data_IF_475757865147
#
_entry.id   IF_475757865147
#
_cell.length_a   1.000
_cell.length_b   1.000
_cell.length_c   1.000
_cell.angle_alpha   90.00
_cell.angle_beta   90.00
_cell.angle_gamma   90.00
#
_symmetry.space_group_name_H-M   'P 1'
#
loop_
_entity.id
_entity.type
_entity.pdbx_description
1 polymer ?
#
# COMPACT_ATOMS: atom_id res chain seq x y z
N UNK A 1 16.47 -32.80 14.43
CA UNK A 1 17.33 -31.93 13.87
C UNK A 1 17.50 -31.28 12.53
N UNK A 2 16.63 -30.63 12.09
CA UNK A 2 16.48 -30.27 10.18
C UNK A 2 17.02 -28.70 10.40
N UNK A 3 18.14 -27.98 9.75
CA UNK A 3 18.40 -26.92 9.46
C UNK A 3 17.62 -25.74 8.36
N UNK A 4 16.71 -24.98 8.86
CA UNK A 4 15.87 -24.92 7.51
C UNK A 4 16.82 -23.69 7.54
N UNK A 5 17.16 -23.40 5.72
CA UNK A 5 18.18 -22.29 5.16
C UNK A 5 17.44 -21.79 4.44
N UNK A 6 17.35 -20.41 5.04
CA UNK A 6 16.70 -19.10 4.33
C UNK A 6 17.55 -18.77 3.37
N UNK A 7 17.09 -19.39 2.45
CA UNK A 7 17.33 -18.43 0.26
C UNK A 7 17.32 -16.87 0.53
N UNK A 8 17.71 -16.41 0.73
CA UNK A 8 16.85 -14.55 0.56
C UNK A 8 17.51 -14.84 -1.33
N UNK A 9 16.27 -14.40 -1.68
CA UNK A 9 16.49 -14.86 -2.89
C UNK A 9 16.82 -12.73 -3.63
N UNK A 10 18.36 -12.69 -3.94
CA UNK A 10 18.67 -11.04 -4.01
C UNK A 10 18.45 -11.10 -5.73
N UNK A 11 17.26 -10.93 -6.41
CA UNK A 11 16.49 -10.64 -7.52
C UNK A 11 17.56 -9.40 -8.40
N UNK A 12 18.98 -10.34 -8.93
CA UNK A 12 20.29 -9.02 -9.58
C UNK A 12 19.63 -9.53 -11.02
N UNK A 13 19.21 -8.50 -12.12
CA UNK A 13 19.31 -8.68 -13.22
C UNK A 13 20.87 -8.43 -13.81
N UNK A 14 21.25 -9.36 -14.82
CA UNK A 14 22.66 -9.16 -15.56
C UNK A 14 22.89 -7.92 -16.02
N UNK A 15 23.68 -7.09 -15.56
CA UNK A 15 25.12 -6.65 -16.30
C UNK A 15 24.94 -5.45 -17.41
N UNK A 16 24.71 -4.66 -17.58
CA UNK A 16 25.37 -3.51 -18.39
C UNK A 16 26.71 -2.55 -17.92
N UNK A 17 28.00 -2.34 -18.63
CA UNK A 17 29.11 -2.03 -18.28
C UNK A 17 29.17 -0.58 -18.10
N UNK A 18 29.70 0.08 -17.11
CA UNK A 18 30.42 1.56 -17.10
C UNK A 18 30.71 2.14 -15.86
N UNK A 19 31.45 1.90 -14.96
CA UNK A 19 32.06 2.80 -13.76
C UNK A 19 32.90 3.81 -14.56
N UNK A 20 32.60 5.22 -14.82
CA UNK A 20 33.81 6.16 -14.63
C UNK A 20 32.67 7.25 -13.36
N UNK A 21 33.00 7.96 -12.23
CA UNK A 21 32.98 8.82 -11.52
C UNK A 21 33.48 10.11 -11.08
N UNK A 22 32.72 11.28 -11.45
CA UNK A 22 33.23 12.34 -11.25
C UNK A 22 32.33 13.10 -10.12
N UNK A 23 33.15 13.66 -9.09
CA UNK A 23 32.38 14.51 -8.43
C UNK A 23 32.29 15.62 -8.69
N UNK A 24 31.64 16.35 -8.84
CA UNK A 24 30.69 17.71 -8.51
C UNK A 24 30.12 18.16 -7.37
N UNK A 25 30.17 19.00 -6.87
CA UNK A 25 29.90 19.61 -5.86
C UNK A 25 29.11 20.71 -5.59
N UNK A 26 27.52 20.59 -5.49
CA UNK A 26 27.02 21.96 -6.02
C UNK A 26 25.74 21.83 -4.88
N UNK A 27 26.28 23.33 -4.26
CA UNK A 27 25.59 23.74 -2.67
C UNK A 27 24.34 24.90 -3.35
N UNK A 28 23.31 24.79 -2.77
CA UNK A 28 22.04 25.35 -3.85
C UNK A 28 20.61 25.56 -2.90
N UNK A 29 20.98 26.34 -1.78
CA UNK A 29 19.62 26.98 -0.63
C UNK A 29 18.67 27.54 -1.32
N UNK A 30 17.12 27.09 -1.21
CA UNK A 30 16.31 28.06 -2.26
C UNK A 30 15.33 28.18 -1.24
N UNK A 31 14.75 29.16 -0.67
CA UNK A 31 13.86 29.40 0.83
C UNK A 31 12.38 30.37 -0.67
N UNK A 32 11.18 29.52 -0.16
CA UNK A 32 10.68 31.21 0.37
C UNK A 32 9.01 30.82 0.55
N UNK A 33 8.31 31.08 1.96
CA UNK A 33 6.88 30.92 1.85
C UNK A 33 6.17 31.92 1.35
N UNK A 34 4.76 31.63 0.87
CA UNK A 34 3.85 32.71 0.38
C UNK A 34 2.17 32.13 0.63
N UNK A 35 1.79 32.41 1.88
CA UNK A 35 0.26 31.75 2.19
C UNK A 35 -0.53 33.18 1.07
N UNK A 36 -1.79 32.35 1.19
CA UNK A 36 -3.10 33.34 0.84
C UNK A 36 -4.15 32.92 1.41
N UNK A 37 -4.58 34.04 1.78
CA UNK A 37 -5.76 34.20 3.04
C UNK A 37 -7.07 34.84 2.07
N UNK A 38 -8.32 34.20 2.34
CA UNK A 38 -9.16 35.33 2.47
C UNK A 38 -10.17 35.37 1.15
N UNK A 39 -11.69 34.60 1.40
CA UNK A 39 -13.00 35.63 0.56
C UNK A 39 -14.07 34.46 1.02
N UNK A 40 -15.20 35.54 1.88
CA UNK A 40 -16.44 35.22 2.32
C UNK A 40 -17.04 35.75 1.07
N UNK A 41 -18.64 35.51 1.18
CA UNK A 41 -19.65 34.88 1.81
C UNK A 41 -20.99 34.72 1.10
N UNK A 42 -21.40 34.15 1.34
CA UNK A 42 -23.12 34.73 0.84
C UNK A 42 -24.10 33.42 0.25
N UNK A 43 -24.69 33.11 1.05
CA UNK A 43 -26.37 32.38 0.95
C UNK A 43 -27.05 33.46 0.48
N UNK A 44 -28.29 33.64 -0.11
CA UNK A 44 -29.55 32.45 0.64
C UNK A 44 -30.12 31.91 -0.80
N UNK A 45 -31.22 30.94 -0.07
CA UNK A 45 -32.83 29.97 -0.60
C UNK A 45 -33.05 30.99 -1.53
N UNK A 46 -34.21 30.36 -2.56
CA UNK A 46 -35.14 28.90 -2.27
C UNK A 46 -35.64 28.50 -4.14
N UNK A 47 -36.15 27.41 -4.48
CA UNK A 47 -36.81 27.56 -5.51
C UNK A 47 -36.91 25.97 -6.45
N UNK A 48 -37.46 25.27 -5.87
CA UNK A 48 -38.08 23.62 -6.13
C UNK A 48 -38.11 23.54 -7.96
N UNK A 49 -37.80 22.24 -8.08
CA UNK A 49 -38.69 21.64 -9.42
C UNK A 49 -38.01 19.83 -9.44
N UNK A 50 -39.13 19.14 -9.21
CA UNK A 50 -38.98 17.75 -8.89
C UNK A 50 -39.10 16.80 -10.18
N UNK A 51 -38.50 15.67 -10.26
CA UNK A 51 -38.90 14.90 -11.15
C UNK A 51 -37.38 13.99 -11.39
N UNK A 52 -37.19 13.00 -11.04
CA UNK A 52 -37.61 11.70 -10.55
C UNK A 52 -37.46 10.33 -11.35
N UNK A 53 -37.02 8.98 -11.18
CA UNK A 53 -36.27 8.30 -10.06
C UNK A 53 -35.44 7.32 -10.37
N UNK A 54 -34.86 6.29 -9.63
CA UNK A 54 -34.82 6.22 -8.30
C UNK A 54 -33.64 4.62 -7.78
N UNK A 55 -34.18 4.53 -6.68
CA UNK A 55 -34.79 5.13 -5.48
C UNK A 55 -33.84 4.69 -4.00
N UNK A 56 -34.31 5.56 -2.96
CA UNK A 56 -34.45 5.06 -1.91
C UNK A 56 -35.21 3.63 -1.14
N UNK A 57 -35.22 2.32 -0.72
CA UNK A 57 -35.99 1.69 -0.35
C UNK A 57 -35.96 1.56 1.03
N UNK A 58 -37.39 2.40 1.81
CA UNK A 58 -37.39 2.29 3.14
C UNK A 58 -38.30 1.27 3.39
N UNK A 59 -37.96 -0.39 3.76
CA UNK A 59 -38.14 -1.37 3.84
C UNK A 59 -37.55 -2.62 3.86
N UNK A 60 -36.61 -3.39 5.09
CA UNK A 60 -36.19 -4.37 5.48
C UNK A 60 -33.97 -3.99 5.52
N UNK A 61 -33.91 -4.56 6.74
CA UNK A 61 -33.08 -4.65 7.15
C UNK A 61 -32.16 -6.35 6.34
N UNK A 62 -32.28 -5.90 5.19
CA UNK A 62 -31.41 -6.96 4.77
C UNK A 62 -29.83 -6.40 5.08
N UNK A 63 -29.59 -6.97 6.30
CA UNK A 63 -28.00 -6.37 6.12
C UNK A 63 -27.01 -7.25 5.15
N UNK A 64 -26.15 -5.96 4.77
CA UNK A 64 -25.28 -6.04 3.74
C UNK A 64 -24.87 -8.02 4.01
N UNK A 65 -24.55 -8.35 2.89
CA UNK A 65 -24.33 -10.44 3.28
C UNK A 65 -23.25 -10.17 3.96
N UNK A 66 -22.51 -10.43 4.77
CA UNK A 66 -21.47 -10.66 6.10
C UNK A 66 -20.04 -10.93 4.78
N UNK A 67 -19.47 -10.04 4.55
CA UNK A 67 -18.54 -10.74 3.75
C UNK A 67 -17.22 -11.51 4.17
N UNK A 68 -16.16 -11.94 3.30
CA UNK A 68 -15.16 -12.87 3.89
C UNK A 68 -14.34 -12.09 4.58
N UNK A 69 -14.08 -12.25 5.81
CA UNK A 69 -12.34 -11.25 6.17
C UNK A 69 -11.28 -11.06 4.85
N UNK A 70 -10.41 -10.71 4.28
CA UNK A 70 -9.81 -10.97 3.33
C UNK A 70 -10.58 -10.31 2.14
N UNK A 71 -11.53 -10.38 1.88
CA UNK A 71 -12.23 -10.36 0.34
C UNK A 71 -11.99 -9.15 -0.10
N UNK A 72 -12.02 -8.79 -1.68
CA UNK A 72 -12.23 -7.35 -1.73
C UNK A 72 -13.30 -7.67 -3.03
N UNK A 73 -13.77 -6.18 -3.35
CA UNK A 73 -14.58 -5.72 -4.45
C UNK A 73 -14.15 -4.24 -5.25
N UNK A 74 -14.32 -4.26 -6.19
CA UNK A 74 -14.14 -3.01 -7.10
C UNK A 74 -15.42 -2.43 -6.80
N UNK A 75 -15.17 -0.93 -6.66
CA UNK A 75 -16.41 0.72 -6.34
C UNK A 75 -15.83 1.52 -7.05
N UNK A 76 -16.91 2.37 -7.17
CA UNK A 76 -16.50 3.54 -7.52
C UNK A 76 -17.12 4.60 -6.49
N UNK A 77 -16.08 5.93 -6.69
CA UNK A 77 -16.18 6.81 -5.15
C UNK A 77 -15.96 8.25 -5.69
N UNK A 78 -17.13 9.02 -6.16
CA UNK A 78 -16.68 10.40 -7.18
C UNK A 78 -16.52 10.39 -7.89
N UNK A 79 -16.88 9.21 -8.98
CA UNK A 79 -15.87 8.81 -10.27
C UNK A 79 -14.85 8.76 -10.48
N UNK A 80 -14.23 8.32 -9.26
CA UNK A 80 -12.64 7.86 -9.25
C UNK A 80 -13.11 6.08 -9.34
N UNK A 81 -12.45 4.89 -9.45
CA UNK A 81 -12.94 3.79 -9.48
C UNK A 81 -11.82 4.04 -8.16
N UNK A 82 -12.00 2.67 -7.36
CA UNK A 82 -11.33 2.14 -6.14
C UNK A 82 -11.82 0.91 -5.72
N UNK A 83 -11.29 0.60 -4.67
CA UNK A 83 -11.88 -1.00 -4.34
C UNK A 83 -12.24 -0.78 -2.35
N UNK A 84 -13.23 -1.85 -1.89
CA UNK A 84 -13.43 -1.40 -0.70
C UNK A 84 -13.14 -3.20 -0.51
N UNK A 85 -12.82 -2.98 1.24
CA UNK A 85 -12.28 -5.17 1.38
C UNK A 85 -13.15 -5.25 3.00
N UNK A 86 -13.42 -6.24 2.73
CA UNK A 86 -14.12 -6.54 3.99
C UNK A 86 -12.77 -6.95 5.17
N UNK A 87 -13.17 -6.32 6.59
CA UNK A 87 -12.12 -6.33 7.65
C UNK A 87 -13.04 -6.34 8.51
N UNK A 88 -12.59 -7.08 9.44
CA UNK A 88 -13.05 -7.14 11.19
C UNK A 88 -12.97 -5.93 11.77
N UNK A 89 -14.16 -5.39 11.66
CA UNK A 89 -14.53 -4.44 12.51
C UNK A 89 -15.68 -4.77 13.76
N UNK A 90 -15.10 -4.57 15.17
CA UNK A 90 -15.28 -4.94 16.22
C UNK A 90 -15.81 -5.88 16.51
N UNK A 91 -15.25 -7.62 15.54
CA UNK A 91 -15.57 -8.55 15.88
C UNK A 91 -16.58 -8.79 14.61
N UNK A 92 -17.16 -7.93 13.66
CA UNK A 92 -18.03 -7.95 12.73
C UNK A 92 -17.44 -7.93 11.43
N UNK A 93 -17.01 -9.19 10.10
CA UNK A 93 -17.04 -8.66 8.94
C UNK A 93 -17.49 -7.81 8.06
N UNK A 94 -16.76 -6.67 7.85
CA UNK A 94 -17.46 -5.16 7.29
C UNK A 94 -17.09 -4.65 6.76
N UNK A 95 -17.79 -4.46 5.43
CA UNK A 95 -16.71 -3.74 3.81
C UNK A 95 -16.62 -2.21 4.32
N UNK A 96 -15.38 -1.95 3.92
CA UNK A 96 -14.74 -0.61 4.67
C UNK A 96 -15.27 0.56 4.09
N UNK A 97 -15.99 0.61 3.02
CA UNK A 97 -16.42 1.66 2.06
C UNK A 97 -15.30 1.38 0.92
N UNK A 98 -15.61 2.54 -0.04
CA UNK A 98 -14.62 2.78 -1.33
C UNK A 98 -13.89 3.45 -1.01
N UNK A 99 -12.38 2.98 -1.19
CA UNK A 99 -11.30 3.79 -0.95
C UNK A 99 -10.67 4.40 -2.31
N UNK A 100 -10.45 4.84 -2.62
CA UNK A 100 -10.42 5.87 -4.60
C UNK A 100 -8.90 5.05 -4.23
N UNK A 101 -7.99 5.30 -3.29
CA UNK A 101 -6.58 4.65 -3.28
C UNK A 101 -6.35 4.28 -1.79
N UNK A 102 -5.89 2.75 -1.78
CA UNK A 102 -4.98 2.60 -0.69
C UNK A 102 -3.49 4.00 -0.78
N UNK A 103 -3.66 4.53 0.04
CA UNK A 103 -1.92 4.58 0.23
C UNK A 103 -1.03 3.26 0.27
N UNK A 104 -0.85 2.80 -0.46
CA UNK A 104 0.21 2.18 -0.07
C UNK A 104 1.26 2.24 0.26
N UNK A 105 2.09 1.82 1.56
CA UNK A 105 3.14 1.70 2.13
C UNK A 105 4.30 0.61 2.02
N UNK A 106 4.61 -0.26 1.03
CA UNK A 106 5.70 -0.88 0.91
C UNK A 106 7.04 0.16 1.47
N UNK A 107 7.34 -0.56 2.00
CA UNK A 107 8.72 -0.27 2.84
C UNK A 107 10.02 -0.91 1.31
N UNK A 108 11.24 0.11 1.53
CA UNK A 108 12.48 -0.54 0.92
C UNK A 108 13.12 -0.35 1.84
N UNK A 109 14.42 -1.37 1.26
CA UNK A 109 15.84 -1.55 1.71
C UNK A 109 16.78 -0.26 1.76
N UNK A 110 17.44 0.56 2.40
CA UNK A 110 18.33 1.41 2.19
C UNK A 110 19.67 1.21 2.82
N UNK A 111 20.78 0.12 1.55
CA UNK A 111 21.99 0.22 1.80
C UNK A 111 22.75 1.32 2.17
N UNK A 112 23.80 1.54 2.82
CA UNK A 112 25.08 2.49 3.08
C UNK A 112 24.20 3.75 3.48
N UNK A 113 22.93 3.77 4.27
CA UNK A 113 22.00 4.83 4.35
C UNK A 113 21.76 5.92 2.53
N UNK A 114 21.86 5.38 1.48
CA UNK A 114 21.63 6.16 0.57
C UNK A 114 20.03 6.38 0.22
N UNK A 115 19.80 8.18 -0.59
CA UNK A 115 18.46 8.16 -1.20
C UNK A 115 18.10 7.31 -1.32
N UNK A 116 16.56 7.14 -1.34
CA UNK A 116 15.91 5.69 -2.16
C UNK A 116 15.54 6.03 -3.64
N UNK A 117 16.23 5.11 -4.38
CA UNK A 117 16.26 5.54 -5.93
C UNK A 117 15.29 4.66 -6.89
N UNK A 118 14.48 5.35 -7.75
CA UNK A 118 13.09 4.84 -8.74
C UNK A 118 13.75 5.01 -9.68
N UNK A 119 12.95 3.77 -10.69
CA UNK A 119 13.52 4.53 -12.22
C UNK A 119 11.65 4.85 -12.28
N UNK A 120 11.98 5.56 -12.90
CA UNK A 120 10.35 6.20 -13.52
C UNK A 120 10.15 5.67 -14.88
N UNK A 121 8.94 5.89 -14.96
CA UNK A 121 8.56 4.72 -16.20
C UNK A 121 8.83 2.84 -16.38
N UNK A 122 9.05 2.46 -15.46
CA UNK A 122 8.88 0.73 -15.49
C UNK A 122 7.22 0.60 -16.12
N UNK A 123 7.37 -0.15 -17.21
CA UNK A 123 5.82 -0.11 -17.93
C UNK A 123 5.73 -1.73 -16.92
N UNK A 124 6.01 -2.40 -16.24
CA UNK A 124 5.62 -3.13 -15.30
C UNK A 124 4.22 -2.41 -14.59
N UNK A 125 3.04 -2.83 -14.65
CA UNK A 125 1.54 -2.44 -14.18
C UNK A 125 1.56 -4.16 -12.61
N UNK A 126 2.23 -3.30 -11.48
CA UNK A 126 2.05 -4.28 -10.12
C UNK A 126 0.82 -4.32 -9.27
N UNK A 127 0.37 -5.34 -9.00
CA UNK A 127 -0.74 -5.11 -7.87
C UNK A 127 0.01 -4.25 -6.42
N UNK A 128 0.39 -3.27 -6.46
CA UNK A 128 0.41 -2.71 -4.74
C UNK A 128 -0.43 -2.95 -3.76
N UNK A 129 -1.90 -2.97 -3.65
CA UNK A 129 -2.52 -3.44 -3.79
C UNK A 129 -2.90 -4.83 -2.89
N UNK A 130 -2.78 -5.84 -3.56
CA UNK A 130 -2.63 -7.10 -2.96
C UNK A 130 -4.52 -7.32 -3.45
N UNK A 131 -4.93 -7.00 -4.51
CA UNK A 131 -6.42 -7.02 -4.88
C UNK A 131 -6.93 -7.57 -6.10
N UNK A 132 -5.74 -8.02 -6.83
CA UNK A 132 -5.50 -8.77 -8.41
C UNK A 132 -5.72 -7.35 -9.14
N UNK A 133 -5.37 -6.35 -8.54
CA UNK A 133 -5.23 -4.58 -9.75
C UNK A 133 -3.91 -4.07 -9.90
N UNK A 134 -3.47 -4.48 -11.15
CA UNK A 134 -2.31 -3.80 -11.42
C UNK A 134 -2.29 -1.86 -11.59
N UNK A 135 -1.34 -1.49 -11.30
CA UNK A 135 -1.28 -0.13 -11.70
C UNK A 135 0.14 0.36 -11.89
N UNK A 136 0.17 1.29 -12.62
CA UNK A 136 1.37 1.31 -13.52
C UNK A 136 2.12 2.43 -12.06
N UNK A 137 3.50 2.10 -11.99
CA UNK A 137 4.07 3.55 -10.85
C UNK A 137 5.30 3.29 -11.36
N UNK A 138 6.01 4.48 -10.63
CA UNK A 138 7.50 4.75 -10.41
C UNK A 138 8.03 3.38 -9.73
N UNK A 139 9.06 2.59 -9.88
CA UNK A 139 9.65 1.30 -9.19
C UNK A 139 10.63 1.64 -8.62
N UNK A 140 11.26 1.02 -7.23
CA UNK A 140 12.83 1.13 -6.71
C UNK A 140 13.55 0.34 -7.36
N UNK A 141 14.67 1.13 -7.65
CA UNK A 141 15.88 0.66 -7.83
C UNK A 141 16.56 -1.20 -7.59
N UNK A 142 17.15 -1.99 -8.00
CA UNK A 142 18.08 -2.59 -7.05
C UNK A 142 18.86 -2.08 -5.65
N UNK A 143 19.04 -1.05 -6.08
CA UNK A 143 20.00 -0.50 -5.09
C UNK A 143 19.11 -0.05 -3.80
N UNK A 144 18.16 0.45 -3.93
CA UNK A 144 17.20 0.42 -3.03
C UNK A 144 15.87 -0.53 -3.06
N UNK A 145 16.25 -1.57 -3.17
CA UNK A 145 14.72 -3.05 -3.67
C UNK A 145 13.11 -2.81 -2.28
N UNK A 146 12.35 -3.38 -2.75
CA UNK A 146 11.13 -3.53 -1.68
C UNK A 146 11.75 -4.71 -1.16
N UNK A 147 11.48 -4.35 0.21
CA UNK A 147 11.51 -5.14 1.00
C UNK A 147 9.65 -6.12 1.24
N UNK A 148 10.48 -7.48 1.39
CA UNK A 148 9.43 -8.39 0.45
C UNK A 148 9.10 -9.53 1.67
N UNK A 149 8.49 -10.88 1.56
CA UNK A 149 8.18 -11.97 1.76
C UNK A 149 7.40 -12.72 1.06
N UNK A 150 7.76 -13.74 0.16
CA UNK A 150 6.89 -14.98 -0.16
C UNK A 150 6.15 -15.27 0.84
N UNK A 151 5.06 -14.88 0.78
CA UNK A 151 3.63 -15.28 2.21
C UNK A 151 2.49 -16.28 1.91
N UNK A 152 2.70 -16.32 0.50
CA UNK A 152 2.26 -18.03 0.02
C UNK A 152 2.50 -19.27 -0.68
N UNK A 153 3.89 -19.24 -0.45
CA UNK A 153 4.89 -20.39 -1.00
C UNK A 153 4.82 -20.41 -2.12
N UNK A 154 4.35 -19.49 -2.98
CA UNK A 154 4.52 -19.82 -4.45
C UNK A 154 5.84 -19.69 -4.80
N UNK A 155 6.36 -19.28 -4.76
CA UNK A 155 8.00 -19.02 -5.17
C UNK A 155 8.35 -17.79 -6.06
N UNK A 156 7.43 -17.06 -6.23
CA UNK A 156 7.60 -15.39 -6.49
C UNK A 156 7.30 -14.25 -5.78
N UNK A 157 7.07 -12.90 -5.91
CA UNK A 157 6.81 -11.94 -5.47
C UNK A 157 5.99 -11.31 -6.23
N UNK A 158 5.00 -11.32 -6.55
CA UNK A 158 3.69 -11.11 -7.42
C UNK A 158 2.54 -10.09 -7.07
N UNK A 159 2.69 -10.06 -5.83
CA UNK A 159 1.39 -9.02 -5.31
C UNK A 159 1.93 -8.63 -3.69
N UNK A 160 0.92 -7.09 -3.54
CA UNK A 160 1.35 -6.40 -2.65
C UNK A 160 1.39 -6.92 -1.35
N UNK A 161 0.43 -7.97 -1.38
CA UNK A 161 0.37 -8.81 0.19
C UNK A 161 1.42 -9.37 0.51
N UNK A 162 2.54 -9.56 -0.34
CA UNK A 162 4.12 -10.60 0.08
C UNK A 162 5.15 -8.98 0.07
N UNK A 163 4.60 -7.82 -0.37
CA UNK A 163 5.57 -6.70 -0.04
C UNK A 163 5.33 -6.47 1.83
N UNK A 164 6.08 -5.67 2.63
CA UNK A 164 5.72 -5.07 3.69
C UNK A 164 5.11 -3.60 3.43
N UNK A 165 4.07 -3.86 3.75
CA UNK A 165 3.46 -2.33 3.46
C UNK A 165 1.77 -3.18 4.11
N UNK A 166 0.71 -1.78 3.78
CA UNK A 166 -0.42 -1.54 4.27
C UNK A 166 -1.53 -2.35 3.43
N UNK A 167 -0.80 -3.67 2.49
CA UNK A 167 -1.55 -4.73 1.90
C UNK A 167 -1.17 -5.85 2.34
N UNK A 168 -0.40 -5.94 3.42
CA UNK A 168 -0.19 -6.71 4.26
C UNK A 168 -1.23 -7.70 5.12
N UNK A 169 -1.64 -8.41 5.04
CA UNK A 169 -2.67 -9.37 6.45
C UNK A 169 -2.04 -9.88 7.10
N UNK A 170 -2.19 -9.16 8.59
CA UNK A 170 -1.37 -9.47 9.72
C UNK A 170 -2.33 -11.29 10.51
N UNK A 171 -1.67 -11.70 11.70
CA UNK A 171 -1.78 -12.50 12.33
C UNK A 171 -3.65 -12.45 12.55
N UNK A 172 -3.72 -11.10 12.92
CA UNK A 172 -5.30 -10.65 13.09
C UNK A 172 -6.48 -11.15 12.03
N UNK A 173 -5.82 -11.32 10.41
CA UNK A 173 -6.69 -11.36 9.82
C UNK A 173 -6.79 -9.83 9.07
N UNK A 174 -6.56 -8.76 9.98
CA UNK A 174 -6.96 -7.44 9.50
C UNK A 174 -5.55 -6.97 8.33
N UNK A 175 -5.42 -5.83 7.99
CA UNK A 175 -4.70 -5.21 7.19
C UNK A 175 -3.45 -4.29 8.24
N UNK A 176 -2.38 -4.18 7.75
CA UNK A 176 -1.69 -3.57 8.45
C UNK A 176 -1.57 -1.91 8.14
N UNK A 177 -1.78 -1.07 8.84
CA UNK A 177 -1.73 0.75 8.65
C UNK A 177 -0.71 0.63 7.77
N UNK A 178 0.31 0.28 8.08
CA UNK A 178 1.08 0.63 7.61
C UNK A 178 2.33 -0.68 7.23
N UNK A 179 3.95 -0.45 6.09
CA UNK A 179 4.52 -1.07 6.12
C UNK A 179 5.56 -2.09 7.55
N UNK A 180 5.35 -0.84 8.47
CA UNK A 180 6.57 -0.67 9.74
C UNK A 180 5.26 -1.72 11.07
N UNK A 181 4.16 -1.17 10.81
CA UNK A 181 2.89 -2.52 11.23
C UNK A 181 3.26 -4.07 10.56
N UNK A 182 3.34 -3.88 9.93
CA UNK A 182 3.56 -5.37 8.99
C UNK A 182 5.01 -6.07 8.93
N UNK A 183 6.15 -5.25 9.36
CA UNK A 183 6.96 -5.31 9.65
C UNK A 183 7.44 -6.10 11.56
N UNK A 184 6.38 -5.50 12.46
CA UNK A 184 6.39 -6.07 13.43
C UNK A 184 5.55 -7.24 13.85
N UNK A 185 5.29 -7.96 12.77
CA UNK A 185 4.09 -9.69 13.27
C UNK A 185 5.70 -10.09 13.03
N UNK A 186 6.42 -9.82 12.51
CA UNK A 186 8.15 -10.47 12.49
C UNK A 186 8.72 -10.14 13.73
N UNK A 187 8.58 -9.23 14.76
CA UNK A 187 9.10 -9.09 16.04
C UNK A 187 8.59 -10.34 17.44
N UNK A 188 8.99 -11.33 17.10
CA UNK A 188 8.31 -12.29 18.14
C UNK A 188 8.81 -11.90 19.48
N UNK A 189 10.04 -11.60 19.56
CA UNK A 189 10.15 -11.23 21.02
C UNK A 189 9.95 -9.96 21.55
N UNK A 190 9.89 -9.03 20.96
CA UNK A 190 9.24 -7.67 21.20
C UNK A 190 10.11 -6.91 21.24
N UNK A 191 11.75 -7.04 21.46
CA UNK A 191 12.78 -5.98 21.34
C UNK A 191 12.86 -4.75 20.82
N UNK A 192 11.97 -4.41 19.74
CA UNK A 192 11.93 -3.79 18.41
C UNK A 192 12.65 -3.81 17.03
N UNK A 193 13.65 -5.20 16.88
CA UNK A 193 14.24 -5.61 16.30
C UNK A 193 13.62 -7.06 15.37
N UNK A 194 13.85 -7.12 14.04
CA UNK A 194 14.10 -8.37 13.44
C UNK A 194 15.40 -8.47 13.79
N UNK A 195 15.58 -10.01 13.98
CA UNK A 195 17.04 -10.42 14.39
C UNK A 195 16.77 -11.90 14.13
N UNK A 196 17.75 -13.01 14.32
CA UNK A 196 18.43 -14.31 14.05
C UNK A 196 17.46 -14.83 15.71
N UNK A 197 17.26 -14.07 16.52
CA UNK A 197 16.24 -14.87 17.52
C UNK A 197 15.03 -14.92 17.73
N UNK A 198 13.94 -14.48 16.60
CA UNK A 198 12.92 -14.04 15.89
C UNK A 198 12.67 -15.71 15.73
N UNK A 199 11.27 -15.92 15.54
CA UNK A 199 10.30 -17.08 14.94
C UNK A 199 10.44 -16.84 13.80
N UNK A 200 10.72 -17.92 12.33
CA UNK A 200 10.12 -17.72 11.36
C UNK A 200 9.48 -19.24 10.03
#
# INVERSE_FOLDING_TARGET
>A
MGTLSFSLLLAAVPFGAGCVGEVITAEGEGSDDSALEGAEEASPEDGNGNGGGGGNTPGGEEAEAACTIGESRNCTNHGMGGYELCEDVEGVPTWTGCQSSSVSTPLVLSFDQRPVEYLTAMSGAFDLSGLGATIATDWPTAATPWLALDRDGNGAIDGGAELFGSATVLASGARADNGFTALRELDSDGDGRITARDEA
#
